data_IF_184301508213
#
_entry.id   IF_184301508213
#
_cell.length_a   1.000
_cell.length_b   1.000
_cell.length_c   1.000
_cell.angle_alpha   90.00
_cell.angle_beta   90.00
_cell.angle_gamma   90.00
#
_symmetry.space_group_name_H-M   'P 1'
#
loop_
_entity.id
_entity.type
_entity.pdbx_description
1 polymer ?
#
# COMPACT_ATOMS: atom_id res chain seq x y z
N UNK A 1 36.68 -40.00 -15.28
CA UNK A 1 35.57 -39.59 -15.89
C UNK A 1 34.13 -39.53 -15.24
N UNK A 2 34.01 -40.08 -13.98
CA UNK A 2 33.15 -40.06 -12.97
C UNK A 2 33.61 -39.21 -11.65
N UNK A 3 34.43 -38.93 -11.66
CA UNK A 3 34.67 -37.79 -10.48
C UNK A 3 34.55 -36.51 -10.83
N UNK A 4 34.88 -36.30 -12.14
CA UNK A 4 34.87 -34.75 -12.82
C UNK A 4 33.31 -34.08 -13.04
N UNK A 5 32.18 -35.15 -13.52
CA UNK A 5 30.48 -35.66 -13.48
C UNK A 5 30.00 -35.30 -11.94
N UNK A 6 30.71 -35.39 -11.20
CA UNK A 6 29.98 -35.18 -9.65
C UNK A 6 30.33 -33.91 -9.37
N UNK A 7 31.86 -33.34 -9.56
CA UNK A 7 31.68 -32.53 -9.17
C UNK A 7 30.61 -31.28 -10.04
N UNK A 8 30.72 -31.54 -11.10
CA UNK A 8 30.09 -30.53 -12.17
C UNK A 8 28.75 -30.62 -11.36
N UNK A 9 27.98 -31.87 -10.83
CA UNK A 9 26.51 -31.93 -10.52
C UNK A 9 26.63 -31.02 -8.75
N UNK A 10 27.48 -31.26 -7.95
CA UNK A 10 27.71 -30.74 -6.60
C UNK A 10 28.23 -29.42 -7.04
N UNK A 11 28.48 -28.85 -8.20
CA UNK A 11 28.72 -27.27 -8.07
C UNK A 11 27.95 -26.60 -8.88
N UNK A 12 26.59 -27.26 -9.70
CA UNK A 12 25.04 -26.94 -10.42
C UNK A 12 24.38 -26.67 -8.94
N UNK A 13 24.30 -28.18 -8.28
CA UNK A 13 23.54 -28.01 -6.80
C UNK A 13 23.65 -26.58 -5.98
N UNK A 14 25.03 -26.53 -5.62
CA UNK A 14 25.09 -25.23 -4.83
C UNK A 14 24.96 -23.81 -5.36
N UNK A 15 24.72 -23.17 -6.50
CA UNK A 15 24.22 -22.20 -6.91
C UNK A 15 22.86 -22.45 -7.16
N UNK A 16 21.73 -23.55 -7.57
CA UNK A 16 20.20 -23.62 -6.79
C UNK A 16 20.41 -23.33 -5.22
N UNK A 17 20.99 -24.39 -4.30
CA UNK A 17 20.95 -24.00 -2.81
C UNK A 17 20.84 -22.57 -2.63
N UNK A 18 21.88 -21.97 -2.78
CA UNK A 18 22.18 -20.50 -2.89
C UNK A 18 21.27 -19.29 -2.81
N UNK A 19 20.26 -19.73 -3.89
CA UNK A 19 19.08 -19.01 -4.22
C UNK A 19 18.39 -19.28 -3.46
N UNK A 20 18.32 -20.86 -3.15
CA UNK A 20 16.67 -21.13 -2.27
C UNK A 20 17.32 -20.47 -0.47
N UNK A 21 18.60 -20.60 -0.50
CA UNK A 21 19.07 -19.93 0.89
C UNK A 21 18.69 -18.07 0.89
N UNK A 22 19.33 -17.55 -0.33
CA UNK A 22 18.79 -15.93 0.13
C UNK A 22 16.97 -15.94 -0.14
N UNK A 23 16.36 -16.98 -0.82
CA UNK A 23 15.08 -16.89 -0.59
C UNK A 23 14.36 -17.05 0.40
N UNK A 24 15.10 -17.82 1.14
CA UNK A 24 14.87 -18.60 2.70
C UNK A 24 14.89 -16.96 3.72
N UNK A 25 15.82 -16.76 3.72
CA UNK A 25 16.25 -15.58 4.29
C UNK A 25 15.85 -14.00 4.20
N UNK A 26 15.45 -14.41 3.03
CA UNK A 26 14.87 -12.66 2.63
C UNK A 26 13.22 -13.08 2.83
N UNK A 27 12.49 -13.83 2.99
CA UNK A 27 10.98 -14.50 3.65
C UNK A 27 11.34 -14.58 4.98
N UNK A 28 12.62 -14.57 5.77
CA UNK A 28 12.24 -15.10 7.17
C UNK A 28 12.65 -13.79 8.30
N UNK A 29 12.69 -12.18 7.81
CA UNK A 29 12.97 -11.30 8.43
C UNK A 29 11.35 -9.98 8.44
N UNK A 30 11.33 -9.75 9.75
CA UNK A 30 9.86 -9.39 9.87
C UNK A 30 9.14 -7.80 8.62
N UNK A 31 8.70 -7.57 7.86
CA UNK A 31 8.50 -6.64 7.40
C UNK A 31 8.61 -5.06 8.19
N UNK A 32 9.45 -4.11 7.55
CA UNK A 32 9.58 -2.83 8.30
C UNK A 32 9.13 -1.70 7.56
N UNK A 33 8.84 -0.25 8.20
CA UNK A 33 8.01 0.31 7.85
C UNK A 33 8.84 0.76 7.05
N UNK A 34 7.92 1.03 5.83
CA UNK A 34 8.19 2.35 4.45
C UNK A 34 7.61 3.63 4.05
N UNK A 35 8.84 4.54 4.09
CA UNK A 35 8.06 5.35 4.35
C UNK A 35 8.22 6.47 2.94
N UNK A 36 6.84 6.94 2.40
CA UNK A 36 6.98 7.70 1.19
C UNK A 36 7.48 9.02 1.03
N UNK A 37 8.45 9.02 -0.01
CA UNK A 37 8.95 10.57 -0.08
C UNK A 37 8.24 11.41 -1.17
N UNK A 38 6.96 11.08 -1.84
CA UNK A 38 6.20 11.68 -2.30
C UNK A 38 4.83 11.47 -1.97
N UNK A 39 3.94 12.41 -1.64
CA UNK A 39 2.31 11.85 -1.93
C UNK A 39 1.69 13.34 -2.55
N UNK A 40 0.61 12.18 -3.47
CA UNK A 40 -0.03 12.92 -4.54
C UNK A 40 -1.46 12.68 -4.52
N UNK A 41 -2.57 13.29 -5.33
CA UNK A 41 -3.88 12.51 -4.81
C UNK A 41 -4.45 13.65 -6.33
N UNK A 42 -5.37 12.53 -6.38
CA UNK A 42 -6.02 13.43 -7.92
C UNK A 42 -6.79 14.47 -7.83
N UNK A 43 -7.36 14.91 -6.42
CA UNK A 43 -7.86 16.02 -6.19
C UNK A 43 -7.69 16.35 -4.39
N UNK A 44 -7.81 16.98 -3.94
CA UNK A 44 -7.88 17.64 -2.43
C UNK A 44 -8.27 18.38 -1.90
N UNK A 45 -9.49 18.75 -0.81
CA UNK A 45 -10.14 19.53 -0.65
C UNK A 45 -9.19 20.45 0.69
N UNK A 46 -9.38 21.35 0.78
CA UNK A 46 -9.02 22.74 1.53
C UNK A 46 -8.65 22.13 2.61
N UNK A 47 -7.23 22.28 3.16
CA UNK A 47 -6.60 20.89 4.70
C UNK A 47 -6.64 19.77 4.40
N UNK A 48 -7.11 19.19 3.48
CA UNK A 48 -7.31 17.42 3.40
C UNK A 48 -6.43 17.22 2.29
N UNK A 49 -5.29 17.34 2.31
CA UNK A 49 -4.48 17.03 1.58
C UNK A 49 -3.41 15.80 1.16
N UNK A 50 -3.07 15.64 0.32
CA UNK A 50 -2.33 13.70 -0.09
C UNK A 50 -1.89 13.16 0.94
N UNK A 51 -0.68 14.42 1.63
CA UNK A 51 0.46 14.79 2.67
C UNK A 51 -0.45 13.91 3.99
N UNK A 52 -1.32 14.25 4.32
CA UNK A 52 -1.95 13.57 5.77
C UNK A 52 -2.61 12.11 5.51
N UNK A 53 -2.19 11.33 4.67
CA UNK A 53 -2.68 10.23 4.23
C UNK A 53 -1.41 9.17 4.78
N UNK A 54 -0.49 10.13 5.18
CA UNK A 54 1.09 9.31 5.17
C UNK A 54 1.82 10.12 5.66
N UNK A 55 1.90 10.95 6.91
CA UNK A 55 2.31 11.58 7.59
C UNK A 55 2.18 10.55 9.50
N UNK A 56 1.76 9.33 9.07
CA UNK A 56 2.37 8.95 10.77
C UNK A 56 1.06 8.95 11.74
N UNK A 57 -0.31 9.86 11.47
CA UNK A 57 -0.91 10.49 12.45
C UNK A 57 -2.46 10.41 11.94
N UNK A 58 -3.22 9.63 12.60
CA UNK A 58 -4.62 9.05 12.07
C UNK A 58 -5.44 10.17 12.70
N UNK A 59 -5.56 10.93 13.10
CA UNK A 59 -6.62 12.16 13.35
C UNK A 59 -6.56 13.39 12.28
N UNK A 60 -5.75 12.74 10.85
CA UNK A 60 -5.58 14.11 9.98
C UNK A 60 -6.17 12.53 9.33
N UNK A 61 -6.89 13.36 7.70
CA UNK A 61 -6.60 12.56 6.74
C UNK A 61 -6.82 13.48 5.39
N UNK A 62 -6.76 12.74 4.38
CA UNK A 62 -7.06 12.96 2.93
C UNK A 62 -8.44 12.82 2.54
N UNK A 63 -8.67 14.26 1.68
CA UNK A 63 -10.41 14.19 0.95
C UNK A 63 -10.29 14.45 -0.21
N UNK A 64 -11.02 13.86 -1.19
CA UNK A 64 -10.90 14.54 -2.56
C UNK A 64 -11.53 16.13 -2.33
N UNK A 65 -11.80 17.03 -3.57
CA UNK A 65 -12.37 18.15 -3.35
C UNK A 65 -13.74 17.82 -3.65
N UNK A 66 -14.37 16.84 -4.43
CA UNK A 66 -15.43 17.16 -4.35
C UNK A 66 -16.12 16.05 -3.41
N UNK A 67 -17.57 16.43 -2.94
CA UNK A 67 -18.20 15.27 -1.94
C UNK A 67 -18.64 14.09 -2.90
N UNK A 68 -19.38 13.13 -1.64
CA UNK A 68 -19.74 11.76 -2.21
C UNK A 68 -19.21 10.72 -1.92
N UNK A 69 -19.02 10.02 -3.04
CA UNK A 69 -18.29 8.57 -2.92
C UNK A 69 -16.78 8.63 -2.81
N UNK A 70 -16.25 9.42 -3.96
CA UNK A 70 -14.86 9.77 -4.42
C UNK A 70 -14.74 8.12 -5.18
N UNK A 71 -15.85 7.69 -5.95
CA UNK A 71 -15.05 6.74 -7.33
C UNK A 71 -14.21 7.55 -8.03
N UNK A 72 -13.19 6.62 -8.49
CA UNK A 72 -12.24 6.81 -9.02
C UNK A 72 -11.19 7.83 -8.93
N UNK A 73 -11.08 8.71 -7.73
CA UNK A 73 -10.23 9.50 -7.03
C UNK A 73 -9.18 8.57 -6.50
N UNK A 74 -8.04 9.18 -6.10
CA UNK A 74 -6.88 8.10 -5.48
C UNK A 74 -5.59 9.19 -4.88
N UNK A 75 -5.52 8.49 -4.44
CA UNK A 75 -4.17 8.53 -3.46
C UNK A 75 -2.58 7.94 -4.50
N UNK A 76 -1.40 8.69 -4.48
CA UNK A 76 -0.34 7.63 -4.49
C UNK A 76 1.18 8.34 -3.78
N UNK A 77 1.33 7.21 -3.22
CA UNK A 77 2.76 7.49 -2.70
C UNK A 77 4.21 6.75 -3.61
N UNK A 78 5.16 7.88 -3.51
CA UNK A 78 6.08 7.58 -4.12
C UNK A 78 7.54 7.47 -3.58
N UNK A 79 8.42 6.36 -3.37
CA UNK A 79 9.40 5.82 -2.89
C UNK A 79 10.50 6.29 -3.80
N UNK A 80 11.93 6.84 -2.96
CA UNK A 80 12.77 7.64 -3.75
C UNK A 80 13.69 6.30 -4.07
N UNK A 81 13.78 5.43 -3.50
CA UNK A 81 14.25 3.50 -4.19
C UNK A 81 13.09 2.81 -4.46
N UNK A 82 13.36 1.82 -5.30
CA UNK A 82 12.55 1.30 -5.05
C UNK A 82 12.72 -0.15 -3.99
N UNK A 83 11.13 -0.65 -3.40
CA UNK A 83 11.60 -1.48 -2.55
C UNK A 83 9.94 -2.43 -2.50
N UNK A 84 10.49 -3.49 -1.74
CA UNK A 84 9.79 -4.64 -2.07
C UNK A 84 8.76 -4.29 -0.93
N UNK A 85 7.28 -4.30 -1.51
CA UNK A 85 6.27 -4.22 -0.58
C UNK A 85 5.72 -5.49 -0.09
N UNK A 86 5.57 -5.42 0.83
CA UNK A 86 4.49 -7.00 1.23
C UNK A 86 3.34 -6.95 2.30
N UNK A 87 3.08 -5.37 2.71
CA UNK A 87 2.03 -5.17 3.42
C UNK A 87 1.27 -3.61 3.34
N UNK A 88 0.39 -3.63 2.94
CA UNK A 88 -0.44 -1.97 3.43
C UNK A 88 -1.27 -1.87 4.67
N UNK A 89 -1.06 -1.08 5.65
CA UNK A 89 -1.89 -0.87 6.76
C UNK A 89 -2.62 0.45 6.22
N UNK A 90 -4.28 0.29 5.86
CA UNK A 90 -5.23 1.52 5.90
C UNK A 90 -5.93 1.78 6.84
N UNK A 91 -5.82 3.07 7.49
CA UNK A 91 -7.09 3.41 8.10
C UNK A 91 -8.59 4.24 7.51
N UNK A 92 -9.15 3.89 7.39
CA UNK A 92 -10.60 4.92 7.10
C UNK A 92 -11.00 5.50 7.35
N UNK A 93 -11.76 6.21 6.87
CA UNK A 93 -12.32 7.53 6.92
C UNK A 93 -11.66 9.07 8.26
N UNK A 94 -12.41 9.80 8.64
CA UNK A 94 -11.51 10.80 9.07
C UNK A 94 -10.63 10.51 9.99
N UNK A 95 -10.77 9.36 11.01
CA UNK A 95 -10.30 9.09 12.27
C UNK A 95 -10.14 7.75 12.64
N UNK A 96 -9.60 7.44 13.67
CA UNK A 96 -9.61 5.82 13.56
C UNK A 96 -10.55 5.77 15.58
N UNK A 97 -10.98 7.08 15.87
CA UNK A 97 -11.60 7.05 16.89
C UNK A 97 -13.01 7.20 16.28
N UNK A 98 -14.20 5.87 16.98
CA UNK A 98 -15.25 5.73 16.46
C UNK A 98 -16.13 6.68 16.45
N UNK A 99 -16.02 8.24 17.35
CA UNK A 99 -17.11 9.18 16.91
C UNK A 99 -16.56 10.23 16.09
N UNK A 100 -15.20 9.64 15.55
CA UNK A 100 -15.01 10.80 14.29
C UNK A 100 -14.90 10.33 13.34
N UNK A 101 -14.85 8.58 13.11
CA UNK A 101 -15.09 7.67 12.07
C UNK A 101 -15.96 7.93 10.82
N UNK A 102 -17.57 8.06 11.12
CA UNK A 102 -18.73 8.05 10.57
C UNK A 102 -18.46 9.62 10.21
N UNK A 103 -18.03 10.39 10.47
CA UNK A 103 -18.50 11.87 9.63
C UNK A 103 -18.01 12.08 8.81
N UNK A 104 -17.15 11.36 7.90
CA UNK A 104 -16.89 11.34 6.44
C UNK A 104 -17.51 9.92 6.02
N UNK A 105 -17.77 9.89 4.60
CA UNK A 105 -17.78 8.68 3.97
C UNK A 105 -16.64 7.63 4.03
N UNK A 106 -16.12 6.61 3.70
CA UNK A 106 -15.46 5.43 4.17
C UNK A 106 -14.66 4.65 2.58
N UNK A 107 -14.44 4.35 2.08
CA UNK A 107 -14.12 3.89 1.42
C UNK A 107 -14.27 2.17 1.77
N UNK A 108 -15.07 1.90 0.72
CA UNK A 108 -15.51 0.34 1.16
C UNK A 108 -14.35 -0.82 -0.19
N UNK A 109 -14.14 -0.28 -0.97
CA UNK A 109 -13.24 -0.70 -2.01
C UNK A 109 -12.66 -0.17 -2.44
N UNK A 110 -10.79 -0.53 -2.63
CA UNK A 110 -9.74 0.15 -3.44
C UNK A 110 -9.51 -0.85 -3.82
N UNK A 111 -8.88 -0.41 -5.55
CA UNK A 111 -7.44 -0.72 -6.33
C UNK A 111 -6.17 -0.27 -6.11
N UNK A 112 -5.68 -0.97 -5.61
CA UNK A 112 -4.30 -0.89 -5.41
C UNK A 112 -3.49 -1.20 -6.74
N UNK A 113 -2.65 0.26 -6.88
CA UNK A 113 -1.78 -0.26 -8.42
C UNK A 113 -0.42 0.22 -8.15
N UNK A 114 0.48 -1.12 -8.00
CA UNK A 114 1.65 -1.13 -7.54
C UNK A 114 2.46 -0.54 -9.20
N UNK A 115 3.41 0.27 -8.91
CA UNK A 115 4.09 0.70 -10.74
C UNK A 115 5.60 0.06 -10.05
N UNK A 116 6.23 -0.58 -11.03
CA UNK A 116 7.64 -0.90 -10.46
C UNK A 116 8.89 0.02 -10.89
N UNK A 117 10.33 0.02 -11.01
CA UNK A 117 11.13 0.79 -11.27
C UNK A 117 10.84 0.50 -12.66
N UNK A 118 10.78 -0.17 -13.70
CA UNK A 118 10.62 -0.31 -15.09
C UNK A 118 9.13 0.21 -15.93
N UNK A 119 8.11 0.43 -14.59
CA UNK A 119 7.15 1.06 -15.10
C UNK A 119 5.93 0.07 -15.53
N UNK A 120 6.02 -1.21 -15.22
CA UNK A 120 4.83 -2.46 -14.89
C UNK A 120 3.85 -2.16 -14.21
N UNK A 121 2.80 -2.25 -13.83
CA UNK A 121 1.73 -2.21 -13.18
C UNK A 121 0.80 -3.43 -12.82
N UNK A 122 1.03 -3.64 -11.91
CA UNK A 122 0.30 -4.57 -10.61
C UNK A 122 -1.04 -4.26 -10.49
N UNK A 123 -2.31 -4.31 -10.17
CA UNK A 123 -3.52 -4.27 -9.39
C UNK A 123 -3.82 -5.31 -8.32
N UNK A 124 -4.21 -4.85 -7.17
CA UNK A 124 -5.21 -5.52 -6.54
C UNK A 124 -6.11 -4.93 -6.01
N UNK A 125 -7.57 -5.68 -5.83
CA UNK A 125 -8.78 -4.88 -5.25
C UNK A 125 -8.47 -5.35 -3.87
N UNK A 126 -8.96 -4.87 -2.84
CA UNK A 126 -9.03 -4.75 -1.53
C UNK A 126 -10.15 -3.91 -1.06
N UNK A 127 -11.26 -5.31 -0.20
CA UNK A 127 -12.26 -4.35 0.21
C UNK A 127 -11.97 -4.24 1.74
N UNK A 128 -12.69 -2.90 2.35
CA UNK A 128 -12.61 -2.74 3.36
C UNK A 128 -13.72 -2.89 4.57
N UNK A 129 -13.47 -3.00 5.53
CA UNK A 129 -14.61 -3.33 6.82
C UNK A 129 -15.14 -1.91 7.20
N UNK A 130 -16.67 -1.37 7.36
CA UNK A 130 -17.11 -0.42 7.71
C UNK A 130 -16.67 -0.43 9.41
N UNK A 131 -15.27 -0.41 9.67
CA UNK A 131 -14.91 -0.20 11.44
C UNK A 131 -13.82 0.92 11.41
N UNK A 132 -13.88 1.65 12.31
CA UNK A 132 -12.90 2.38 12.59
C UNK A 132 -11.62 1.65 13.09
N UNK A 133 -10.60 2.04 12.71
CA UNK A 133 -8.97 1.59 13.22
C UNK A 133 -8.40 1.11 11.61
N UNK A 134 -7.14 0.15 12.17
CA UNK A 134 -6.60 0.23 11.24
C UNK A 134 -6.65 -1.50 10.28
N UNK A 135 -7.15 -1.31 9.18
CA UNK A 135 -6.66 -2.83 8.28
C UNK A 135 -5.79 -3.55 7.98
N UNK A 136 -5.57 -4.75 8.06
CA UNK A 136 -4.32 -4.90 7.26
C UNK A 136 -4.56 -5.78 5.83
N UNK A 137 -3.92 -5.57 4.95
CA UNK A 137 -3.56 -6.06 3.64
C UNK A 137 -2.22 -6.53 3.39
N UNK A 138 -2.49 -7.71 2.67
CA UNK A 138 -0.84 -8.32 2.11
C UNK A 138 -1.34 -7.91 0.63
N UNK A 139 -0.28 -6.55 0.18
CA UNK A 139 -0.13 -6.76 -0.54
C UNK A 139 1.36 -6.94 -1.22
N UNK A 140 2.30 -7.29 -2.41
CA UNK A 140 3.13 -7.90 -2.18
C UNK A 140 3.53 -6.91 -3.77
N UNK A 141 4.84 -6.76 -3.98
CA UNK A 141 5.43 -6.30 -5.01
C UNK A 141 6.96 -6.21 -4.49
N UNK A 142 7.84 -6.17 -5.81
CA UNK A 142 9.04 -5.69 -5.89
C UNK A 142 9.59 -4.70 -6.82
N UNK A 143 10.54 -4.05 -6.25
CA UNK A 143 10.85 -2.88 -7.14
C UNK A 143 9.89 -1.72 -7.45
N UNK A 144 9.02 -1.53 -6.25
CA UNK A 144 7.81 -0.76 -6.54
C UNK A 144 8.35 0.76 -5.60
N UNK A 145 7.98 1.29 -7.20
CA UNK A 145 8.55 3.11 -6.76
C UNK A 145 7.46 3.87 -6.39
N UNK A 146 5.74 3.33 -7.74
CA UNK A 146 4.50 4.19 -6.51
C UNK A 146 3.66 3.08 -6.51
N UNK A 147 2.37 3.75 -5.17
CA UNK A 147 1.58 2.67 -4.93
C UNK A 147 0.55 3.84 -5.05
N UNK A 148 -0.69 3.57 -6.00
CA UNK A 148 -1.61 4.19 -6.18
C UNK A 148 -2.79 3.76 -5.29
N UNK A 149 -3.86 4.17 -4.43
CA UNK A 149 -5.36 3.57 -4.36
C UNK A 149 -5.83 4.78 -4.78
N UNK A 150 -6.94 3.75 -5.58
CA UNK A 150 -7.64 4.23 -5.96
C UNK A 150 -8.88 3.99 -5.60
N UNK A 151 -9.98 4.95 -4.98
CA UNK A 151 -11.19 4.42 -4.39
C UNK A 151 -12.28 4.01 -5.20
N UNK A 152 -12.88 3.06 -5.34
CA UNK A 152 -14.04 2.37 -6.30
C UNK A 152 -15.48 2.51 -5.68
N UNK A 153 -15.48 2.29 -4.47
CA UNK A 153 -16.70 2.43 -3.89
C UNK A 153 -16.49 2.76 -2.70
N UNK A 154 -17.30 3.10 -1.57
CA UNK A 154 -17.79 3.67 -0.47
C UNK A 154 -18.79 3.73 0.55
N UNK A 155 -18.65 3.56 1.86
CA UNK A 155 -19.97 3.61 2.62
C UNK A 155 -20.13 4.75 3.69
N UNK A 156 -21.40 5.21 3.21
CA UNK A 156 -21.84 6.03 3.88
C UNK A 156 -21.43 7.84 3.02
N UNK A 157 -21.71 7.25 1.97
CA UNK A 157 -21.47 8.63 0.47
C UNK A 157 -22.72 9.60 0.92
N UNK A 158 -22.53 10.31 0.91
CA UNK A 158 -23.67 11.25 0.73
C UNK A 158 -23.49 12.90 0.20
N UNK A 159 -23.71 13.67 -0.25
CA UNK A 159 -23.60 15.31 -0.80
C UNK A 159 -23.06 16.26 -0.22
N UNK A 160 -22.96 15.87 1.27
CA UNK A 160 -22.12 16.88 2.46
C UNK A 160 -21.30 16.24 3.02
N UNK A 161 -20.84 14.77 2.21
CA UNK A 161 -19.56 14.31 2.68
C UNK A 161 -18.75 13.80 1.73
N UNK A 162 -17.48 13.81 2.44
CA UNK A 162 -16.25 13.32 1.37
C UNK A 162 -15.55 11.88 1.71
N UNK A 163 -15.38 10.83 0.73
CA UNK A 163 -14.40 9.83 1.33
C UNK A 163 -13.28 10.72 2.02
N UNK A 164 -12.96 9.72 3.21
CA UNK A 164 -11.81 10.12 3.51
C UNK A 164 -11.08 8.84 3.86
N UNK A 165 -9.29 9.04 3.66
CA UNK A 165 -8.44 8.09 4.51
C UNK A 165 -7.78 8.80 5.15
N UNK A 166 -7.68 8.34 6.40
CA UNK A 166 -6.79 8.99 7.58
C UNK A 166 -5.37 8.90 7.41
N UNK A 167 -4.76 7.04 7.20
CA UNK A 167 -3.97 7.22 7.45
C UNK A 167 -3.12 6.27 6.43
N UNK A 168 -2.52 5.34 5.35
CA UNK A 168 -2.20 4.54 4.89
C UNK A 168 -0.15 4.53 5.08
N UNK A 169 -0.15 3.15 5.72
CA UNK A 169 0.85 2.97 5.94
C UNK A 169 2.24 1.66 5.16
N UNK A 170 2.89 1.58 4.87
CA UNK A 170 3.51 0.58 4.13
C UNK A 170 4.59 -0.21 4.75
N UNK A 171 4.65 -1.91 4.70
CA UNK A 171 5.41 -2.39 5.00
C UNK A 171 6.25 -3.11 4.24
N UNK A 172 7.55 -3.63 4.46
CA UNK A 172 8.79 -4.63 3.59
C UNK A 172 9.89 -4.18 4.07
N UNK A 173 10.54 -4.08 2.73
CA UNK A 173 12.53 -4.18 2.80
C UNK A 173 12.52 -2.76 1.53
N UNK A 174 13.40 -2.11 1.99
CA UNK A 174 14.47 -1.14 1.21
C UNK A 174 15.25 -2.65 0.15
#
# INVERSE_FOLDING_TARGET
MFLVVLALVAWLARAQLSELFTFAEDSAGDPKPLHPTQARASSQARSHGAQAAFDGFNNRYWAPAAPGSGTGQYLEAGFEHPVRLRKLLITSGSSAKPDEFLRQARPSEITVTLVSAQGERTTKDLHLDDTPGQQSFDVQGSDVTRVRLTVQAAYGARQDRRVAIAEVEFFGRQ
#
